data_IF_604674530039
#
_entry.id   IF_604674530039
#
_cell.length_a   1.000
_cell.length_b   1.000
_cell.length_c   1.000
_cell.angle_alpha   90.00
_cell.angle_beta   90.00
_cell.angle_gamma   90.00
#
_symmetry.space_group_name_H-M   'P 1'
#
loop_
_entity.id
_entity.type
_entity.pdbx_description
1 polymer ?
#
# COMPACT_ATOMS: atom_id res chain seq x y z
N UNK A 1 -41.29 -25.17 -62.19
CA UNK A 1 -40.93 -24.11 -61.66
C UNK A 1 -41.17 -23.14 -60.23
N UNK A 2 -43.06 -23.51 -60.04
CA UNK A 2 -43.41 -22.54 -58.32
C UNK A 2 -42.47 -23.79 -57.45
N UNK A 3 -42.31 -24.94 -57.04
CA UNK A 3 -41.77 -25.58 -56.18
C UNK A 3 -40.18 -25.05 -56.03
N UNK A 4 -39.36 -24.65 -56.90
CA UNK A 4 -37.68 -24.73 -56.78
C UNK A 4 -38.05 -23.27 -56.17
N UNK A 5 -38.57 -22.25 -56.06
CA UNK A 5 -38.80 -20.57 -55.60
C UNK A 5 -39.72 -20.89 -54.19
N UNK A 6 -40.58 -21.89 -53.51
CA UNK A 6 -40.63 -22.34 -52.44
C UNK A 6 -39.61 -22.52 -52.04
N UNK A 7 -38.64 -23.37 -52.31
CA UNK A 7 -37.76 -24.38 -51.56
C UNK A 7 -36.52 -22.57 -51.52
N UNK A 8 -36.35 -22.34 -52.30
CA UNK A 8 -35.39 -20.80 -52.46
C UNK A 8 -35.89 -19.41 -51.28
N UNK A 9 -37.38 -20.03 -50.86
CA UNK A 9 -37.83 -19.29 -49.72
C UNK A 9 -37.63 -19.61 -48.90
N UNK A 10 -37.92 -20.76 -48.42
CA UNK A 10 -37.53 -21.57 -46.88
C UNK A 10 -35.83 -21.27 -46.75
N UNK A 11 -34.96 -21.89 -47.85
CA UNK A 11 -33.47 -21.42 -47.42
C UNK A 11 -33.19 -20.60 -46.84
N UNK A 12 -33.61 -19.04 -47.58
CA UNK A 12 -33.88 -17.86 -47.02
C UNK A 12 -33.87 -17.82 -45.92
N UNK A 13 -35.41 -18.20 -45.28
CA UNK A 13 -36.05 -17.93 -43.77
C UNK A 13 -35.08 -18.69 -43.13
N UNK A 14 -34.53 -19.99 -43.22
CA UNK A 14 -33.81 -20.51 -42.27
C UNK A 14 -32.57 -20.00 -42.22
N UNK A 15 -32.13 -19.42 -43.56
CA UNK A 15 -30.23 -18.39 -42.95
C UNK A 15 -30.72 -17.21 -42.06
N UNK A 16 -31.85 -16.35 -42.27
CA UNK A 16 -32.56 -15.21 -41.04
C UNK A 16 -32.11 -15.81 -39.76
N UNK A 17 -32.73 -17.05 -39.65
CA UNK A 17 -33.28 -17.72 -38.37
C UNK A 17 -32.06 -18.00 -37.94
N UNK A 18 -30.91 -18.25 -38.32
CA UNK A 18 -29.60 -19.06 -38.17
C UNK A 18 -29.02 -17.83 -37.88
N UNK A 19 -28.87 -16.81 -38.62
CA UNK A 19 -28.41 -15.37 -38.11
C UNK A 19 -28.76 -14.81 -36.94
N UNK A 20 -29.96 -14.89 -37.03
CA UNK A 20 -30.70 -13.94 -35.60
C UNK A 20 -30.52 -15.14 -34.54
N UNK A 21 -30.16 -16.14 -34.19
CA UNK A 21 -30.37 -16.98 -33.41
C UNK A 21 -28.41 -17.21 -32.54
N UNK A 22 -27.65 -17.00 -33.53
CA UNK A 22 -26.34 -16.60 -33.78
C UNK A 22 -26.00 -15.45 -32.95
N UNK A 23 -26.51 -14.56 -33.40
CA UNK A 23 -26.65 -12.59 -33.13
C UNK A 23 -27.31 -12.47 -31.55
N UNK A 24 -28.18 -13.27 -30.89
CA UNK A 24 -28.68 -13.42 -29.57
C UNK A 24 -27.73 -14.54 -28.85
N UNK A 25 -26.77 -15.35 -29.15
CA UNK A 25 -26.49 -16.07 -27.98
C UNK A 25 -24.97 -15.62 -27.99
N UNK A 26 -24.86 -14.20 -29.02
CA UNK A 26 -23.38 -13.74 -29.04
C UNK A 26 -23.40 -12.54 -28.07
N UNK A 27 -24.83 -11.83 -28.42
CA UNK A 27 -25.15 -10.46 -27.06
C UNK A 27 -25.40 -11.65 -25.80
N UNK A 28 -26.30 -12.43 -25.47
CA UNK A 28 -26.30 -12.71 -24.00
C UNK A 28 -24.97 -13.66 -23.56
N UNK A 29 -23.74 -13.93 -24.39
CA UNK A 29 -22.75 -13.82 -24.20
C UNK A 29 -21.76 -12.81 -23.72
N UNK A 30 -22.51 -11.53 -24.56
CA UNK A 30 -21.40 -10.19 -24.09
C UNK A 30 -22.06 -9.85 -22.59
N UNK A 31 -23.12 -9.96 -22.16
CA UNK A 31 -23.93 -9.80 -21.55
C UNK A 31 -23.50 -10.16 -20.15
N UNK A 32 -23.66 -11.38 -19.85
CA UNK A 32 -23.27 -11.86 -19.53
C UNK A 32 -21.69 -11.99 -18.62
N UNK A 33 -20.61 -11.59 -19.71
CA UNK A 33 -19.05 -11.19 -19.35
C UNK A 33 -19.45 -9.60 -18.73
N UNK A 34 -20.27 -8.74 -18.99
CA UNK A 34 -20.31 -7.13 -18.67
C UNK A 34 -20.71 -7.69 -17.21
N UNK A 35 -21.66 -7.81 -16.92
CA UNK A 35 -21.98 -8.17 -15.11
C UNK A 35 -21.20 -8.48 -14.27
N UNK A 36 -19.85 -9.52 -14.99
CA UNK A 36 -18.81 -10.36 -14.56
C UNK A 36 -17.97 -9.23 -13.92
N UNK A 37 -17.69 -8.11 -15.19
CA UNK A 37 -16.85 -6.82 -15.06
C UNK A 37 -17.06 -6.06 -14.46
N UNK A 38 -18.76 -5.50 -14.20
CA UNK A 38 -19.23 -4.55 -13.59
C UNK A 38 -19.07 -5.29 -11.80
N UNK A 39 -19.74 -6.61 -11.05
CA UNK A 39 -19.21 -6.80 -10.31
C UNK A 39 -17.22 -6.91 -9.39
N UNK A 40 -17.12 -7.04 -10.17
CA UNK A 40 -15.37 -6.55 -10.03
C UNK A 40 -14.91 -5.48 -10.23
N UNK A 41 -15.47 -4.20 -10.23
CA UNK A 41 -15.63 -2.97 -10.63
C UNK A 41 -15.69 -2.87 -8.94
N UNK A 42 -17.05 -3.08 -9.06
CA UNK A 42 -17.62 -2.37 -7.51
C UNK A 42 -16.37 -2.91 -6.50
N UNK A 43 -16.23 -4.27 -6.25
CA UNK A 43 -15.50 -4.81 -5.21
C UNK A 43 -14.22 -4.58 -5.66
N UNK A 44 -13.35 -3.84 -6.45
CA UNK A 44 -12.33 -3.09 -6.46
C UNK A 44 -12.57 -1.42 -6.32
N UNK A 45 -13.60 -0.69 -6.46
CA UNK A 45 -13.33 0.42 -5.85
C UNK A 45 -13.60 0.33 -4.45
N UNK A 46 -14.43 -0.68 -3.54
CA UNK A 46 -14.59 -0.57 -1.98
C UNK A 46 -13.07 -1.05 -1.79
N UNK A 47 -12.66 -1.62 -2.18
CA UNK A 47 -11.30 -2.62 -2.02
C UNK A 47 -9.81 -0.66 -1.81
N UNK A 48 -10.00 -0.08 -3.31
CA UNK A 48 -9.49 1.06 -3.10
C UNK A 48 -9.83 2.20 -1.88
N UNK A 49 -10.73 2.46 -1.54
CA UNK A 49 -11.20 3.00 -0.92
C UNK A 49 -11.30 3.28 0.59
N UNK A 50 -10.93 1.52 1.18
CA UNK A 50 -10.81 0.75 2.52
C UNK A 50 -9.31 1.11 2.19
N UNK A 51 -8.31 1.19 1.37
CA UNK A 51 -6.74 1.45 1.19
C UNK A 51 -6.80 3.29 1.50
N UNK A 52 -7.63 3.92 1.26
CA UNK A 52 -7.12 5.25 1.12
C UNK A 52 -7.52 6.00 2.73
N UNK A 53 -8.39 5.10 3.29
CA UNK A 53 -8.90 4.98 4.51
C UNK A 53 -7.94 5.10 5.59
N UNK A 54 -7.29 3.72 5.15
CA UNK A 54 -6.17 3.06 6.14
C UNK A 54 -4.75 4.37 5.88
N UNK A 55 -4.64 4.61 4.61
CA UNK A 55 -3.39 5.16 4.41
C UNK A 55 -3.62 6.81 5.32
N UNK A 56 -4.53 7.37 4.78
CA UNK A 56 -4.89 8.72 5.56
C UNK A 56 -4.90 8.49 7.19
N UNK A 57 -5.60 7.30 7.84
CA UNK A 57 -4.94 6.87 9.34
C UNK A 57 -3.45 6.88 10.06
N UNK A 58 -3.05 6.38 8.75
CA UNK A 58 -1.28 6.15 8.62
C UNK A 58 -0.38 7.30 8.81
N UNK A 59 -0.90 8.03 7.64
CA UNK A 59 -0.74 8.93 7.79
C UNK A 59 -0.90 10.34 8.65
N UNK A 60 -1.81 10.40 9.67
CA UNK A 60 -2.04 11.35 10.68
C UNK A 60 -2.07 10.74 11.65
N UNK A 61 -1.48 9.26 12.22
CA UNK A 61 -0.58 8.95 13.49
C UNK A 61 0.74 8.97 12.61
N UNK A 62 1.83 9.05 11.93
CA UNK A 62 2.86 9.78 11.39
C UNK A 62 3.02 10.91 11.72
N UNK A 63 2.36 11.85 10.98
CA UNK A 63 2.35 13.28 11.42
C UNK A 63 2.43 13.23 13.21
N UNK A 64 1.20 13.13 14.04
CA UNK A 64 1.51 13.05 15.49
C UNK A 64 2.60 12.10 15.90
N UNK A 65 3.24 11.31 15.36
CA UNK A 65 4.55 11.27 15.95
C UNK A 65 5.67 11.99 15.49
N UNK A 66 5.71 12.56 14.26
CA UNK A 66 7.01 13.93 13.80
C UNK A 66 6.63 14.63 14.18
N UNK A 67 5.15 15.36 14.52
CA UNK A 67 4.67 16.77 15.10
C UNK A 67 5.23 16.54 16.80
N UNK A 68 5.53 15.78 17.68
CA UNK A 68 5.87 15.37 18.79
C UNK A 68 6.85 15.06 18.75
N UNK A 69 7.95 15.24 17.52
CA UNK A 69 9.18 14.68 17.75
C UNK A 69 9.85 15.74 16.43
N UNK A 70 9.46 17.59 16.67
CA UNK A 70 10.70 18.18 16.51
C UNK A 70 12.15 18.38 17.65
N UNK A 71 12.04 17.25 17.63
CA UNK A 71 13.65 16.47 18.34
C UNK A 71 14.57 15.62 16.86
N UNK A 72 15.54 16.44 16.49
CA UNK A 72 16.34 15.43 15.39
C UNK A 72 16.68 13.76 16.09
N UNK A 73 15.90 12.95 15.49
CA UNK A 73 16.37 11.33 15.92
C UNK A 73 18.11 10.94 16.33
N UNK A 74 18.42 10.35 17.28
CA UNK A 74 19.66 10.60 17.83
C UNK A 74 20.39 10.10 17.26
N UNK A 75 21.39 10.32 16.70
CA UNK A 75 23.12 9.48 15.64
C UNK A 75 23.72 9.02 16.92
N UNK A 76 23.71 7.50 16.22
CA UNK A 76 24.39 6.40 17.09
C UNK A 76 25.72 6.53 15.76
N UNK A 77 27.00 6.86 16.81
CA UNK A 77 28.33 6.98 16.23
C UNK A 77 29.05 5.76 17.12
N UNK A 78 30.08 4.79 15.91
CA UNK A 78 30.46 3.91 16.80
C UNK A 78 32.18 4.16 16.30
N UNK A 79 33.65 4.03 16.96
CA UNK A 79 34.55 4.51 17.31
C UNK A 79 35.33 3.01 16.77
N UNK A 80 36.55 3.00 15.98
CA UNK A 80 37.47 2.34 15.78
C UNK A 80 38.06 1.76 17.13
N UNK A 81 38.44 2.48 17.54
CA UNK A 81 39.08 2.26 19.51
C UNK A 81 38.33 2.85 20.91
N UNK A 82 38.28 2.22 21.24
CA UNK A 82 37.59 2.60 22.86
C UNK A 82 38.11 3.96 22.85
N UNK A 83 39.72 4.12 23.22
CA UNK A 83 40.87 5.33 23.32
C UNK A 83 39.91 6.89 22.75
N UNK A 84 39.80 6.66 21.66
CA UNK A 84 39.13 7.57 21.41
C UNK A 84 37.99 7.97 21.65
N UNK A 85 36.52 7.01 21.99
CA UNK A 85 35.44 7.01 22.62
C UNK A 85 35.77 7.75 24.30
N UNK A 86 37.00 7.48 24.41
CA UNK A 86 36.99 7.49 26.26
C UNK A 86 37.93 9.10 26.24
N UNK A 87 38.03 9.71 25.61
CA UNK A 87 38.88 11.17 24.86
C UNK A 87 37.77 11.91 24.76
N UNK A 88 36.76 11.52 23.78
CA UNK A 88 35.85 12.69 23.40
C UNK A 88 34.60 12.57 24.47
N UNK A 89 34.33 11.43 25.04
CA UNK A 89 33.16 11.68 26.50
C UNK A 89 33.93 12.55 27.29
N UNK A 90 35.43 12.47 28.13
CA UNK A 90 35.74 13.20 29.23
C UNK A 90 35.63 14.58 28.73
N UNK A 91 35.60 15.15 27.30
CA UNK A 91 35.27 16.33 26.68
C UNK A 91 33.80 17.12 26.47
N UNK A 92 33.21 15.73 26.79
CA UNK A 92 31.89 16.24 26.56
C UNK A 92 30.99 17.50 26.78
N UNK A 93 31.55 18.15 28.62
CA UNK A 93 31.03 19.44 28.62
C UNK A 93 31.75 20.45 28.12
N UNK A 94 32.66 20.70 26.86
CA UNK A 94 32.73 21.64 25.88
C UNK A 94 31.53 21.72 24.96
N UNK A 95 30.17 21.16 25.21
CA UNK A 95 29.02 20.83 24.15
C UNK A 95 27.92 21.30 24.82
N UNK A 96 28.41 22.04 26.27
CA UNK A 96 27.43 23.01 27.43
C UNK A 96 26.49 23.73 26.53
N UNK A 97 27.61 24.79 25.87
CA UNK A 97 27.16 25.94 25.06
C UNK A 97 26.15 25.77 23.57
N UNK A 98 26.10 24.13 23.17
CA UNK A 98 25.59 24.01 22.26
C UNK A 98 24.28 23.35 22.18
N UNK A 99 23.15 23.29 21.27
CA UNK A 99 22.40 22.55 21.66
C UNK A 99 22.29 20.88 21.73
N UNK A 100 23.93 20.39 21.37
CA UNK A 100 23.44 19.00 21.26
C UNK A 100 24.01 18.36 22.52
N UNK A 101 23.76 17.09 22.76
CA UNK A 101 24.50 16.10 23.74
C UNK A 101 24.64 15.25 23.76
N UNK A 102 25.59 14.68 24.25
CA UNK A 102 26.83 13.03 24.04
C UNK A 102 26.25 12.29 25.52
N UNK A 103 25.15 11.08 24.89
CA UNK A 103 25.21 10.42 25.73
C UNK A 103 25.61 8.65 25.09
N UNK A 104 26.40 8.16 26.84
CA UNK A 104 26.54 6.64 25.44
C UNK A 104 25.32 5.65 25.83
N UNK A 105 25.24 5.44 24.71
CA UNK A 105 24.49 4.29 24.48
C UNK A 105 24.51 2.70 25.40
N UNK A 106 23.57 2.71 26.32
CA UNK A 106 23.61 1.19 27.13
C UNK A 106 22.49 0.58 27.33
N UNK A 107 22.28 -0.63 27.17
CA UNK A 107 21.42 -1.92 26.90
C UNK A 107 20.63 -1.35 28.41
N UNK A 108 19.20 -1.64 28.01
CA UNK A 108 18.25 -1.41 28.76
C UNK A 108 18.94 -1.83 30.41
N UNK A 109 19.14 -3.28 30.61
CA UNK A 109 19.48 -3.81 31.54
C UNK A 109 20.67 -2.82 32.72
N UNK A 110 21.40 -1.98 32.01
CA UNK A 110 22.53 -1.31 32.69
C UNK A 110 21.90 0.06 33.01
N UNK A 111 21.34 0.50 31.99
CA UNK A 111 20.16 1.50 32.48
C UNK A 111 19.41 1.18 33.89
N UNK A 112 19.11 0.45 33.67
CA UNK A 112 18.09 -0.03 34.90
C UNK A 112 18.56 -0.35 36.55
N UNK A 113 20.16 -0.96 36.43
CA UNK A 113 20.99 -1.18 37.59
C UNK A 113 21.64 0.47 37.75
N UNK A 114 21.99 0.87 36.99
CA UNK A 114 22.65 2.35 37.11
C UNK A 114 21.28 3.09 37.96
N UNK A 115 19.84 3.36 37.73
CA UNK A 115 19.05 4.02 38.29
C UNK A 115 18.58 3.35 40.24
N UNK A 116 19.11 2.01 40.33
CA UNK A 116 18.65 1.05 41.57
C UNK A 116 20.07 2.34 42.33
N UNK A 117 21.17 2.86 42.06
CA UNK A 117 21.95 2.58 42.70
C UNK A 117 22.13 4.22 43.14
N UNK A 118 21.69 4.89 42.55
CA UNK A 118 21.66 6.83 42.28
C UNK A 118 20.51 7.16 43.33
#
# INVERSE_FOLDING_TARGET
>A
MIELDEQRLEIRKTGKNVTEHVTQNINRMIEDTFLVWEEKHEKLEERVKNQENRIYFLEKQTWKRNMKEIRPRPMIVTFSTLGIKIKILKRKGELKDSQYYLKEDYSNYVLEKRKELQ
#
